data_IF_607504397894
#
_entry.id   IF_607504397894
#
_cell.length_a   1.000
_cell.length_b   1.000
_cell.length_c   1.000
_cell.angle_alpha   90.00
_cell.angle_beta   90.00
_cell.angle_gamma   90.00
#
_symmetry.space_group_name_H-M   'P 1'
#
loop_
_entity.id
_entity.type
_entity.pdbx_description
1 polymer ?
#
# COMPACT_ATOMS: atom_id res chain seq x y z
N UNK A 1 59.19 15.04 -3.67
CA UNK A 1 58.25 14.45 -3.11
C UNK A 1 57.12 14.27 -3.64
N UNK A 2 56.40 13.47 -4.03
CA UNK A 2 55.08 13.27 -4.59
C UNK A 2 54.31 12.88 -3.19
N UNK A 3 53.68 13.60 -2.56
CA UNK A 3 51.98 13.68 -2.13
C UNK A 3 51.19 12.89 -2.67
N UNK A 4 50.91 12.02 -2.84
CA UNK A 4 49.65 11.03 -3.50
C UNK A 4 48.83 11.39 -2.41
N UNK A 5 47.57 12.59 -2.88
CA UNK A 5 47.00 12.36 -1.69
C UNK A 5 45.74 11.26 -2.48
N UNK A 6 45.71 10.20 -1.47
CA UNK A 6 44.33 9.40 -1.96
C UNK A 6 43.35 10.12 -1.38
N UNK A 7 42.74 10.77 -2.27
CA UNK A 7 41.19 10.86 -2.01
C UNK A 7 40.36 9.56 -2.20
N UNK A 8 40.42 9.00 -0.50
CA UNK A 8 39.16 8.38 -0.24
C UNK A 8 37.68 8.73 -0.30
N UNK A 9 37.54 8.85 -1.86
CA UNK A 9 36.16 9.30 -1.82
C UNK A 9 35.01 7.51 -1.78
N UNK A 10 34.57 7.73 -0.43
CA UNK A 10 33.85 7.07 0.38
C UNK A 10 32.70 7.77 -0.43
N UNK A 11 32.05 6.12 -1.32
CA UNK A 11 31.62 6.49 -2.30
C UNK A 11 30.21 5.86 -1.07
N UNK A 12 29.23 6.77 -0.21
CA UNK A 12 28.24 6.54 0.50
C UNK A 12 27.81 6.04 -0.84
N UNK A 13 26.95 4.62 -1.01
CA UNK A 13 26.58 4.19 -1.83
C UNK A 13 25.13 4.07 -0.86
N UNK A 14 24.25 5.01 -1.02
CA UNK A 14 22.95 4.97 0.01
C UNK A 14 22.24 4.02 -0.80
N UNK A 15 22.44 2.46 -0.42
CA UNK A 15 21.28 1.94 -0.97
C UNK A 15 20.01 2.13 -0.09
N UNK A 16 19.46 2.81 -1.28
CA UNK A 16 17.89 2.97 -1.10
C UNK A 16 17.56 1.82 -0.46
N UNK A 17 17.02 1.07 0.36
CA UNK A 17 16.30 -0.18 0.70
C UNK A 17 15.16 0.11 0.34
N UNK A 18 14.90 -0.07 -0.72
CA UNK A 18 13.06 -0.62 -1.34
C UNK A 18 12.84 -1.58 -0.06
N UNK A 19 12.18 -0.33 0.67
CA UNK A 19 10.92 -1.16 1.54
C UNK A 19 9.93 -1.53 0.72
N UNK A 20 10.02 -3.07 0.55
CA UNK A 20 8.73 -3.33 0.00
C UNK A 20 7.55 -3.20 0.56
N UNK A 21 6.93 -2.24 -0.07
CA UNK A 21 5.80 -1.42 0.80
C UNK A 21 4.47 -2.45 0.37
N UNK A 22 4.13 -3.40 1.35
CA UNK A 22 2.70 -3.92 1.18
C UNK A 22 1.75 -2.61 0.61
N UNK A 23 0.88 -3.24 -0.49
CA UNK A 23 0.14 -2.32 -1.03
C UNK A 23 -0.63 -1.42 0.15
N UNK A 24 -0.58 -0.19 -0.27
CA UNK A 24 -1.25 0.62 0.63
C UNK A 24 -3.09 0.77 0.48
N UNK A 25 -3.90 0.14 1.22
CA UNK A 25 -5.36 0.25 1.51
C UNK A 25 -5.50 1.67 1.65
N UNK A 26 -5.94 2.44 0.94
CA UNK A 26 -6.56 3.69 1.29
C UNK A 26 -8.24 3.61 1.97
N UNK A 27 -8.40 4.40 2.48
CA UNK A 27 -10.01 4.27 3.52
C UNK A 27 -11.19 5.10 3.61
N UNK A 28 -10.33 6.26 2.12
CA UNK A 28 -11.28 7.53 2.42
C UNK A 28 -11.48 7.43 1.00
N UNK A 29 -13.16 7.33 0.63
CA UNK A 29 -13.46 6.99 -0.35
C UNK A 29 -13.11 8.25 -1.48
N UNK A 30 -13.42 9.70 -1.19
CA UNK A 30 -13.14 10.67 -1.78
C UNK A 30 -11.57 10.94 -2.32
N UNK A 31 -10.75 10.54 -1.37
CA UNK A 31 -9.37 10.87 -1.59
C UNK A 31 -8.95 9.51 -2.68
N UNK A 32 -9.59 8.62 -2.55
CA UNK A 32 -9.25 6.96 -3.18
C UNK A 32 -9.92 7.96 -5.00
N UNK A 33 -10.84 8.09 -5.26
CA UNK A 33 -11.42 8.90 -5.82
C UNK A 33 -10.75 9.50 -6.93
N UNK A 34 -10.14 10.99 -6.06
CA UNK A 34 -9.26 11.95 -6.78
C UNK A 34 -7.88 11.19 -7.19
N UNK A 35 -7.12 10.71 -5.99
CA UNK A 35 -6.02 9.90 -6.76
C UNK A 35 -6.16 9.03 -8.04
N UNK A 36 -7.27 8.04 -7.99
CA UNK A 36 -7.72 7.39 -9.40
C UNK A 36 -8.27 8.33 -10.85
N UNK A 37 -8.56 9.56 -10.62
CA UNK A 37 -8.56 10.22 -11.50
C UNK A 37 -6.92 10.79 -12.30
N UNK A 38 -6.50 11.18 -10.88
CA UNK A 38 -5.02 11.55 -11.07
C UNK A 38 -4.01 10.63 -12.01
N UNK A 39 -3.84 9.57 -11.40
CA UNK A 39 -3.37 8.21 -11.96
C UNK A 39 -4.17 7.35 -13.62
N UNK A 40 -4.99 8.08 -13.68
CA UNK A 40 -5.78 7.20 -14.88
C UNK A 40 -6.29 5.87 -14.26
N UNK A 41 -6.53 5.37 -13.46
CA UNK A 41 -6.23 3.85 -12.79
C UNK A 41 -7.78 3.15 -12.06
N UNK A 42 -8.53 2.28 -12.43
CA UNK A 42 -9.73 1.95 -11.77
C UNK A 42 -9.12 1.73 -10.09
N UNK A 43 -10.37 1.66 -9.62
CA UNK A 43 -10.73 1.46 -8.05
C UNK A 43 -10.95 0.08 -7.84
N UNK A 44 -10.14 -0.40 -7.38
CA UNK A 44 -10.77 -1.85 -6.76
C UNK A 44 -11.49 -1.61 -4.90
N UNK A 45 -12.54 -1.66 -4.83
CA UNK A 45 -13.23 -1.55 -3.63
C UNK A 45 -13.01 -3.05 -2.67
N UNK A 46 -12.78 -3.19 -1.54
CA UNK A 46 -13.04 -4.34 -0.62
C UNK A 46 -14.28 -3.77 0.70
N UNK A 47 -15.17 -4.54 0.52
CA UNK A 47 -16.30 -4.19 1.28
C UNK A 47 -15.92 -4.95 2.61
N UNK A 48 -15.31 -4.69 3.26
CA UNK A 48 -15.17 -5.75 4.70
C UNK A 48 -15.76 -5.65 5.83
N UNK A 49 -15.87 -6.32 6.73
CA UNK A 49 -16.13 -5.98 8.04
C UNK A 49 -15.17 -6.98 9.17
N UNK A 50 -14.49 -6.06 9.63
CA UNK A 50 -13.18 -6.45 10.44
C UNK A 50 -13.27 -7.10 11.66
N UNK A 51 -14.31 -7.44 12.27
CA UNK A 51 -14.30 -7.44 13.59
C UNK A 51 -15.89 -8.61 13.16
N UNK A 52 -16.16 -8.98 12.22
CA UNK A 52 -17.41 -10.07 12.50
C UNK A 52 -16.97 -10.98 11.10
N UNK A 53 -16.55 -10.73 9.99
CA UNK A 53 -16.19 -10.92 8.88
C UNK A 53 -15.25 -12.36 8.54
N UNK A 54 -15.71 -13.37 9.00
CA UNK A 54 -14.21 -14.48 9.08
C UNK A 54 -14.04 -15.11 7.52
N UNK A 55 -14.83 -14.56 6.01
CA UNK A 55 -14.42 -14.74 4.78
C UNK A 55 -13.84 -13.78 4.38
N UNK A 56 -14.01 -12.37 4.89
CA UNK A 56 -13.24 -10.89 4.29
C UNK A 56 -12.05 -11.14 4.69
N UNK A 57 -11.52 -11.76 6.72
CA UNK A 57 -10.62 -12.32 6.97
C UNK A 57 -9.55 -12.89 6.37
N UNK A 58 -10.15 -14.02 6.11
CA UNK A 58 -9.59 -15.16 5.24
C UNK A 58 -9.34 -14.71 3.66
N UNK A 59 -9.86 -14.07 2.82
CA UNK A 59 -9.80 -13.08 1.53
C UNK A 59 -8.72 -12.63 1.98
N UNK A 60 -8.34 -11.59 2.91
CA UNK A 60 -7.59 -10.97 3.35
C UNK A 60 -5.52 -11.13 3.38
N UNK A 61 -6.27 -12.51 4.10
CA UNK A 61 -4.99 -13.63 4.43
C UNK A 61 -4.57 -14.10 3.41
N UNK A 62 -5.21 -14.97 2.57
CA UNK A 62 -4.75 -15.64 1.42
C UNK A 62 -4.74 -15.01 -0.03
N UNK A 63 -4.82 -13.74 -0.31
CA UNK A 63 -4.69 -12.81 -1.42
C UNK A 63 -4.31 -11.52 -1.28
N UNK A 64 -5.00 -10.49 -0.24
CA UNK A 64 -4.55 -9.33 -0.67
C UNK A 64 -3.11 -9.24 0.46
N UNK A 65 -3.02 -9.76 1.92
CA UNK A 65 -1.51 -9.78 2.36
C UNK A 65 -0.58 -10.83 1.43
N UNK A 66 -0.73 -10.94 0.02
CA UNK A 66 0.54 -11.93 -0.76
C UNK A 66 1.43 -10.72 -1.55
N UNK A 67 1.97 -10.66 -1.26
CA UNK A 67 3.41 -9.97 -2.44
C UNK A 67 2.84 -9.78 -3.85
N UNK A 68 2.31 -10.72 -4.38
CA UNK A 68 2.27 -10.90 -5.87
C UNK A 68 0.88 -9.85 -6.11
N UNK A 69 0.07 -9.87 -5.53
CA UNK A 69 -1.38 -9.20 -4.92
C UNK A 69 -0.66 -7.88 -5.00
N UNK A 70 0.38 -7.54 -4.38
CA UNK A 70 0.65 -6.19 -3.77
C UNK A 70 1.30 -5.64 -4.99
N UNK A 71 2.10 -6.30 -5.69
CA UNK A 71 3.28 -5.72 -6.99
C UNK A 71 2.28 -5.80 -8.04
N UNK A 72 1.33 -5.92 -8.08
CA UNK A 72 0.35 -6.00 -9.29
C UNK A 72 -0.60 -4.95 -8.78
N UNK A 73 -1.09 -4.28 -7.67
CA UNK A 73 -2.02 -4.01 -7.33
C UNK A 73 -1.56 -2.15 -7.42
N UNK A 74 -0.03 -2.11 -7.19
CA UNK A 74 0.34 -1.02 -7.28
C UNK A 74 0.60 -0.29 -8.34
N UNK A 75 0.99 -1.36 -9.81
CA UNK A 75 0.88 -0.98 -11.19
C UNK A 75 -0.45 -0.69 -11.80
N UNK A 76 -1.38 -1.51 -11.33
CA UNK A 76 -2.45 -1.27 -12.22
C UNK A 76 -3.74 -0.67 -11.42
N UNK A 77 -4.03 -0.55 -10.02
CA UNK A 77 -5.00 0.23 -9.80
C UNK A 77 -4.68 0.58 -8.41
N UNK A 78 -5.72 1.56 -7.94
CA UNK A 78 -5.90 2.04 -6.36
C UNK A 78 -6.30 0.99 -5.76
N UNK A 79 -6.28 0.99 -4.23
CA UNK A 79 -6.84 -0.39 -3.29
C UNK A 79 -7.46 0.86 -2.32
N UNK A 80 -9.11 0.66 -2.16
CA UNK A 80 -10.24 1.38 -1.61
C UNK A 80 -10.43 -0.10 -0.36
N UNK A 81 -10.53 0.39 0.82
CA UNK A 81 -11.12 -0.55 2.02
C UNK A 81 -12.11 0.06 2.35
N UNK A 82 -13.32 -0.23 2.56
CA UNK A 82 -14.21 0.49 3.30
C UNK A 82 -15.03 -0.77 4.47
N UNK A 83 -14.67 -0.49 5.54
CA UNK A 83 -14.82 -1.18 6.87
C UNK A 83 -16.36 -0.71 7.30
N UNK A 84 -17.01 -2.10 7.98
CA UNK A 84 -18.41 -2.00 8.35
C UNK A 84 -18.28 -2.68 9.31
N UNK A 85 -17.44 -2.34 10.33
CA UNK A 85 -17.50 -2.92 11.56
C UNK A 85 -18.88 -3.05 12.47
N UNK A 86 -19.04 -4.36 13.53
CA UNK A 86 -20.22 -4.19 14.57
C UNK A 86 -19.66 -4.20 15.61
N UNK A 87 -18.69 -3.99 16.28
CA UNK A 87 -18.45 -3.72 17.17
C UNK A 87 -17.23 -2.56 17.92
N UNK A 88 -17.21 -2.41 17.13
CA UNK A 88 -16.81 -0.52 16.93
C UNK A 88 -17.16 0.45 15.85
N UNK A 89 -17.11 1.55 16.00
CA UNK A 89 -17.76 2.29 15.41
C UNK A 89 -17.42 2.74 14.50
N UNK A 90 -18.29 3.21 13.07
CA UNK A 90 -17.99 3.12 11.56
C UNK A 90 -17.36 4.33 11.40
N UNK A 91 -16.11 4.52 10.21
CA UNK A 91 -15.45 5.62 10.01
C UNK A 91 -16.33 6.44 9.19
N UNK A 92 -16.28 8.18 9.46
CA UNK A 92 -16.88 8.97 8.62
C UNK A 92 -16.48 9.04 7.36
N UNK A 93 -15.29 8.44 6.96
CA UNK A 93 -14.82 8.19 5.34
C UNK A 93 -15.36 7.70 4.45
N UNK A 94 -16.64 6.34 5.32
CA UNK A 94 -17.45 5.42 4.54
C UNK A 94 -18.43 5.57 4.00
#
# INVERSE_FOLDING_TARGET
MKTIFFFLTLALTLAAASVANAATWMTDYDKALAQAKAQKKPIVVDFTGSDWCIWCMKLDKEVFSQPSFDTWAQKKVILLKLDFPRRSPQSDAV
#
